data_IF_622283202933
#
_entry.id   IF_622283202933
#
_cell.length_a   1.000
_cell.length_b   1.000
_cell.length_c   1.000
_cell.angle_alpha   90.00
_cell.angle_beta   90.00
_cell.angle_gamma   90.00
#
_symmetry.space_group_name_H-M   'P 1'
#
loop_
_entity.id
_entity.type
_entity.pdbx_description
1 polymer ?
#
# COMPACT_ATOMS: atom_id res chain seq x y z
N UNK A 1 -3.32 23.44 -82.99
CA UNK A 1 -4.21 24.02 -81.90
C UNK A 1 -4.63 23.42 -81.15
N UNK A 2 -3.52 21.94 -81.05
CA UNK A 2 -3.95 20.73 -80.14
C UNK A 2 -2.92 20.71 -78.97
N UNK A 3 -1.98 21.70 -78.45
CA UNK A 3 -1.20 21.93 -77.62
C UNK A 3 -1.95 22.50 -76.49
N UNK A 4 -2.62 23.28 -76.33
CA UNK A 4 -3.06 24.55 -75.55
C UNK A 4 -4.56 23.43 -74.94
N UNK A 5 -4.73 22.35 -76.07
CA UNK A 5 -6.39 21.76 -74.95
C UNK A 5 -5.50 20.61 -74.47
N UNK A 6 -3.92 19.74 -74.47
CA UNK A 6 -3.22 18.93 -74.10
C UNK A 6 -2.75 19.82 -72.54
N UNK A 7 -2.17 20.58 -72.45
CA UNK A 7 -1.45 21.55 -71.27
C UNK A 7 -3.03 22.16 -70.42
N UNK A 8 -4.20 22.10 -70.82
CA UNK A 8 -5.37 22.72 -69.95
C UNK A 8 -5.71 20.99 -69.75
N UNK A 9 -5.71 20.10 -69.85
CA UNK A 9 -6.58 18.91 -69.00
C UNK A 9 -5.29 18.67 -68.52
N UNK A 10 -4.36 18.32 -68.65
CA UNK A 10 -2.48 18.19 -67.86
C UNK A 10 -2.95 18.88 -66.21
N UNK A 11 -3.09 20.84 -66.77
CA UNK A 11 -3.16 21.62 -65.73
C UNK A 11 -3.98 21.19 -64.52
N UNK A 12 -5.58 20.62 -65.64
CA UNK A 12 -6.67 20.60 -64.76
C UNK A 12 -6.55 19.00 -63.94
N UNK A 13 -5.89 17.96 -64.27
CA UNK A 13 -5.66 16.80 -63.54
C UNK A 13 -4.60 17.39 -62.23
N UNK A 14 -3.62 18.28 -62.94
CA UNK A 14 -2.68 18.33 -61.43
C UNK A 14 -3.44 19.00 -60.36
N UNK A 15 -4.06 19.99 -60.77
CA UNK A 15 -5.18 20.54 -59.26
C UNK A 15 -6.34 19.21 -58.89
N UNK A 16 -6.44 18.75 -59.93
CA UNK A 16 -7.92 17.91 -58.97
C UNK A 16 -7.13 16.56 -58.52
N UNK A 17 -5.87 16.23 -59.00
CA UNK A 17 -4.84 15.21 -58.09
C UNK A 17 -4.38 15.81 -56.58
N UNK A 18 -4.31 17.38 -56.82
CA UNK A 18 -3.54 17.99 -55.39
C UNK A 18 -4.80 17.75 -54.70
N UNK A 19 -5.73 18.20 -54.54
CA UNK A 19 -7.22 18.48 -53.60
C UNK A 19 -7.92 17.05 -53.26
N UNK A 20 -8.09 16.14 -54.13
CA UNK A 20 -7.99 14.78 -53.53
C UNK A 20 -6.63 14.31 -52.69
N UNK A 21 -5.62 14.50 -52.94
CA UNK A 21 -4.62 13.74 -52.03
C UNK A 21 -4.66 14.66 -50.92
N UNK A 22 -4.65 15.82 -50.64
CA UNK A 22 -4.79 17.29 -49.78
C UNK A 22 -5.68 16.49 -48.83
N UNK A 23 -7.39 16.21 -49.07
CA UNK A 23 -8.13 16.04 -48.55
C UNK A 23 -8.34 14.50 -47.80
N UNK A 24 -7.42 13.50 -48.63
CA UNK A 24 -7.30 12.44 -47.82
C UNK A 24 -6.23 12.60 -46.82
N UNK A 25 -5.40 13.05 -47.14
CA UNK A 25 -4.04 13.39 -45.83
C UNK A 25 -4.30 13.76 -44.45
N UNK A 26 -5.58 14.77 -45.29
CA UNK A 26 -5.91 15.40 -44.25
C UNK A 26 -7.10 14.36 -43.33
N UNK A 27 -7.87 13.96 -43.60
CA UNK A 27 -8.93 13.17 -43.03
C UNK A 27 -8.48 11.52 -42.68
N UNK A 28 -7.21 11.25 -43.06
CA UNK A 28 -6.51 10.25 -42.52
C UNK A 28 -5.42 10.75 -41.41
N UNK A 29 -4.88 12.19 -41.51
CA UNK A 29 -4.39 12.73 -40.10
C UNK A 29 -5.29 12.72 -38.94
N UNK A 30 -6.49 13.37 -39.35
CA UNK A 30 -7.54 13.80 -38.32
C UNK A 30 -7.93 12.14 -37.18
N UNK A 31 -8.18 11.59 -38.46
CA UNK A 31 -8.41 9.72 -37.80
C UNK A 31 -7.62 9.30 -37.26
N UNK A 32 -6.58 9.43 -37.16
CA UNK A 32 -5.16 8.98 -37.06
C UNK A 32 -4.49 9.46 -35.79
N UNK A 33 -4.95 11.30 -35.75
CA UNK A 33 -4.75 11.71 -34.40
C UNK A 33 -6.16 10.84 -33.06
N UNK A 34 -7.19 11.34 -33.64
CA UNK A 34 -8.39 11.02 -33.07
C UNK A 34 -7.79 9.20 -32.21
N UNK A 35 -7.99 8.19 -32.99
CA UNK A 35 -7.49 7.02 -32.64
C UNK A 35 -5.92 7.10 -31.48
N UNK A 36 -4.82 7.70 -32.17
CA UNK A 36 -3.67 8.25 -31.14
C UNK A 36 -4.14 9.00 -29.76
N UNK A 37 -5.22 9.58 -29.62
CA UNK A 37 -6.08 10.20 -28.01
C UNK A 37 -6.44 9.33 -27.46
N UNK A 38 -7.76 7.99 -28.15
CA UNK A 38 -8.22 7.10 -27.58
C UNK A 38 -7.05 6.08 -27.08
N UNK A 39 -5.97 5.99 -27.51
CA UNK A 39 -4.95 4.95 -27.57
C UNK A 39 -4.36 5.88 -26.21
N UNK A 40 -4.16 7.04 -26.05
CA UNK A 40 -3.30 7.73 -25.33
C UNK A 40 -3.83 7.91 -23.84
N UNK A 41 -5.26 7.94 -23.87
CA UNK A 41 -6.01 8.60 -23.01
C UNK A 41 -6.46 7.16 -21.96
N UNK A 42 -6.57 5.60 -22.89
CA UNK A 42 -6.42 4.46 -21.91
C UNK A 42 -5.14 3.80 -21.38
N UNK A 43 -4.33 4.26 -21.90
CA UNK A 43 -2.60 4.14 -21.70
C UNK A 43 -2.93 5.04 -20.26
N UNK A 44 -3.04 6.75 -19.90
CA UNK A 44 -3.16 7.51 -19.23
C UNK A 44 -3.88 6.78 -18.10
N UNK A 45 -5.19 6.38 -18.19
CA UNK A 45 -5.80 5.72 -17.06
C UNK A 45 -5.44 4.38 -16.77
N UNK A 46 -5.05 3.62 -17.71
CA UNK A 46 -3.90 2.34 -16.91
C UNK A 46 -2.74 2.53 -16.11
N UNK A 47 -1.86 3.55 -16.19
CA UNK A 47 -0.90 4.25 -15.53
C UNK A 47 -1.31 4.89 -14.51
N UNK A 48 -2.32 5.17 -14.29
CA UNK A 48 -2.80 6.04 -12.97
C UNK A 48 -3.57 4.77 -12.64
N UNK A 49 -4.35 3.61 -12.94
CA UNK A 49 -5.01 2.68 -11.88
C UNK A 49 -3.65 2.01 -11.64
N UNK A 50 -2.15 1.54 -12.23
CA UNK A 50 -1.21 1.12 -11.95
C UNK A 50 -0.34 1.91 -10.41
N UNK A 51 -0.43 2.74 -10.74
CA UNK A 51 0.10 3.73 -9.24
C UNK A 51 -0.58 3.73 -8.26
N UNK A 52 -1.88 3.98 -8.41
CA UNK A 52 -2.95 3.67 -7.45
C UNK A 52 -3.05 2.55 -6.85
N UNK A 53 -2.42 1.49 -7.61
CA UNK A 53 -2.68 0.02 -6.81
C UNK A 53 -1.26 -0.46 -6.35
N UNK A 54 -0.05 0.59 -6.65
CA UNK A 54 1.39 0.59 -5.69
C UNK A 54 0.97 1.29 -4.60
N UNK A 55 0.74 2.69 -4.42
CA UNK A 55 0.78 3.04 -3.78
C UNK A 55 -0.43 2.53 -2.55
N UNK A 56 -1.45 1.98 -2.92
CA UNK A 56 -2.29 0.86 -1.47
C UNK A 56 -1.18 0.23 -1.31
N UNK A 57 -0.45 -0.84 -2.16
CA UNK A 57 -0.18 -1.77 -1.57
C UNK A 57 1.25 -0.79 -1.09
N UNK A 58 1.75 -0.07 -1.17
CA UNK A 58 3.15 0.39 -0.03
C UNK A 58 2.27 0.95 1.19
N UNK A 59 0.99 1.48 1.15
CA UNK A 59 0.31 1.87 2.22
C UNK A 59 -0.03 1.06 3.29
N UNK A 60 -0.44 -0.02 2.89
CA UNK A 60 -0.69 -1.55 3.44
C UNK A 60 0.65 -2.32 3.75
N UNK A 61 1.58 -2.17 3.20
CA UNK A 61 3.15 -2.47 3.47
C UNK A 61 3.56 -1.98 4.75
N UNK A 62 3.62 -0.64 4.99
CA UNK A 62 3.93 0.00 5.73
C UNK A 62 3.03 0.30 7.39
N UNK A 63 1.40 -0.10 7.14
CA UNK A 63 0.45 -0.40 8.05
C UNK A 63 1.16 -1.71 8.95
N UNK A 64 1.35 -2.41 8.11
CA UNK A 64 2.22 -4.22 8.85
C UNK A 64 3.54 -3.59 9.57
N UNK A 65 4.34 -3.42 8.79
CA UNK A 65 5.91 -3.09 9.37
C UNK A 65 5.14 -1.93 10.78
N UNK A 66 4.57 -0.93 10.55
CA UNK A 66 4.16 -0.18 11.82
C UNK A 66 3.57 -0.85 13.27
N UNK A 67 2.42 -1.78 13.08
CA UNK A 67 1.71 -2.70 13.32
C UNK A 67 2.71 -3.76 14.16
N UNK A 68 3.49 -4.15 13.32
CA UNK A 68 4.89 -5.09 13.77
C UNK A 68 5.62 -4.78 14.61
N UNK A 69 6.58 -3.51 14.43
CA UNK A 69 7.01 -2.44 15.48
C UNK A 69 6.77 -2.44 17.13
N UNK A 70 5.33 -1.81 16.83
CA UNK A 70 4.13 -2.12 18.08
C UNK A 70 4.16 -3.20 18.76
N UNK A 71 4.34 -4.06 18.04
CA UNK A 71 3.91 -5.71 18.84
C UNK A 71 5.03 -5.83 19.31
N UNK A 72 6.34 -5.62 18.73
CA UNK A 72 7.77 -6.21 19.20
C UNK A 72 8.30 -4.70 20.26
N UNK A 73 7.81 -3.40 20.19
CA UNK A 73 8.06 -3.06 21.58
C UNK A 73 7.31 -3.22 22.36
N UNK A 74 5.81 -3.42 22.56
CA UNK A 74 5.06 -4.00 24.08
C UNK A 74 6.06 -5.56 24.41
N UNK A 75 6.26 -6.62 23.43
CA UNK A 75 6.77 -7.83 23.71
C UNK A 75 8.38 -7.45 24.54
N UNK A 76 8.86 -6.53 23.80
CA UNK A 76 10.31 -6.11 24.77
C UNK A 76 9.95 -5.71 26.46
N UNK A 77 9.06 -4.54 26.88
CA UNK A 77 8.99 -4.10 27.88
C UNK A 77 8.04 -5.26 28.94
N UNK A 78 7.31 -6.04 28.28
CA UNK A 78 6.35 -7.18 29.15
C UNK A 78 8.04 -8.26 29.47
N UNK A 79 8.41 -8.34 28.22
CA UNK A 79 10.10 -9.55 28.91
C UNK A 79 10.78 -8.81 29.66
N UNK A 80 11.31 -7.85 29.15
CA UNK A 80 12.00 -6.71 30.53
C UNK A 80 11.77 -6.78 31.95
N UNK A 81 10.12 -6.68 32.07
CA UNK A 81 9.13 -6.86 33.46
C UNK A 81 9.42 -7.70 34.05
N UNK A 82 9.36 -8.96 32.67
CA UNK A 82 9.09 -10.25 33.71
C UNK A 82 10.51 -11.22 34.03
N UNK A 83 11.46 -10.18 32.99
CA UNK A 83 12.88 -10.61 33.72
C UNK A 83 13.23 -9.94 35.18
N UNK A 84 12.95 -8.80 34.87
CA UNK A 84 12.57 -7.73 36.48
C UNK A 84 12.38 -8.48 37.77
N UNK A 85 11.14 -8.98 37.58
CA UNK A 85 10.43 -9.70 38.53
C UNK A 85 11.05 -10.90 39.17
N UNK A 86 11.75 -11.54 38.34
CA UNK A 86 12.44 -13.25 38.66
C UNK A 86 13.82 -12.58 39.45
N UNK A 87 14.07 -11.59 38.98
CA UNK A 87 15.60 -11.02 39.18
C UNK A 87 15.62 -10.34 40.45
N UNK A 88 14.30 -9.62 41.05
CA UNK A 88 13.84 -9.03 42.36
C UNK A 88 14.13 -7.38 41.97
N UNK A 89 13.93 -7.01 40.52
CA UNK A 89 14.63 -5.42 39.98
C UNK A 89 14.11 -5.07 39.39
N UNK A 90 13.00 -4.81 39.95
CA UNK A 90 11.64 -4.36 38.93
C UNK A 90 11.98 -2.27 39.14
N UNK A 91 12.42 -1.86 38.44
CA UNK A 91 11.88 -0.34 38.29
C UNK A 91 10.79 0.21 37.73
N UNK A 92 10.52 1.58 38.01
CA UNK A 92 9.61 2.18 37.96
C UNK A 92 9.27 2.89 36.59
N UNK A 93 10.34 2.62 35.87
CA UNK A 93 11.20 2.79 34.62
C UNK A 93 10.35 1.66 33.60
N UNK A 94 10.58 0.55 34.21
CA UNK A 94 9.83 -0.39 33.56
C UNK A 94 8.18 -0.66 33.09
N UNK A 95 7.66 -0.71 34.58
CA UNK A 95 6.41 -0.46 34.39
C UNK A 95 5.65 0.74 33.56
N UNK A 96 6.47 2.07 33.27
CA UNK A 96 6.12 3.19 32.92
C UNK A 96 6.26 2.78 31.18
N UNK A 97 7.57 2.31 30.38
CA UNK A 97 7.82 1.57 29.62
C UNK A 97 6.45 0.67 29.40
N UNK A 98 6.20 -0.68 29.71
CA UNK A 98 5.31 -0.96 29.96
C UNK A 98 4.15 -1.08 29.44
N UNK A 99 3.43 0.08 30.26
CA UNK A 99 2.56 1.23 30.21
C UNK A 99 1.66 1.95 28.49
N UNK A 100 3.11 2.40 28.53
CA UNK A 100 3.27 2.81 27.06
C UNK A 100 2.76 2.18 26.01
N UNK A 101 3.59 0.76 25.95
CA UNK A 101 4.00 0.12 25.08
C UNK A 101 2.11 -0.46 24.62
N UNK A 102 1.80 -0.75 25.96
CA UNK A 102 0.52 -1.42 26.25
C UNK A 102 -0.86 -0.22 25.26
N UNK A 103 -0.22 0.84 25.50
CA UNK A 103 -1.05 1.82 24.93
C UNK A 103 -0.93 2.08 23.53
N UNK A 104 0.40 1.66 23.19
CA UNK A 104 0.49 1.94 21.45
C UNK A 104 -0.38 0.58 21.02
N UNK A 105 -0.30 -0.75 21.84
CA UNK A 105 -1.30 -2.07 20.81
C UNK A 105 -2.38 -1.77 21.29
N UNK A 106 -3.52 -0.91 22.06
CA UNK A 106 -4.95 -0.89 22.55
C UNK A 106 -4.91 0.35 21.33
N UNK A 107 -4.50 1.30 20.91
CA UNK A 107 -4.54 2.62 19.60
C UNK A 107 -4.92 1.48 18.58
N UNK A 108 -3.57 0.61 17.96
CA UNK A 108 -3.45 0.50 16.61
C UNK A 108 -3.72 -1.42 16.66
N UNK A 109 -3.83 -2.17 17.37
CA UNK A 109 -3.92 -3.34 17.21
C UNK A 109 -5.48 -3.91 17.43
N UNK A 110 -5.59 -4.57 16.28
CA UNK A 110 -7.46 -5.22 16.41
C UNK A 110 -7.56 -5.56 17.77
N UNK A 111 -8.52 -6.16 18.17
CA UNK A 111 -10.12 -6.04 19.61
C UNK A 111 -8.86 -7.67 19.83
N UNK A 112 -8.56 -8.46 19.35
CA UNK A 112 -8.19 -9.39 20.05
C UNK A 112 -6.84 -9.39 20.52
N UNK A 113 -5.55 -8.56 19.64
CA UNK A 113 -3.96 -8.01 19.94
C UNK A 113 -4.16 -7.26 21.39
N UNK A 114 -5.13 -6.51 21.19
CA UNK A 114 -5.50 -5.70 22.84
C UNK A 114 -5.82 -6.40 23.63
N UNK A 115 -7.01 -7.18 23.52
CA UNK A 115 -7.45 -8.54 24.59
C UNK A 115 -6.42 -8.88 25.31
N UNK A 116 -5.51 -9.79 24.40
CA UNK A 116 -4.34 -10.73 24.31
C UNK A 116 -3.07 -9.48 25.39
N UNK A 117 -2.73 -8.43 24.82
CA UNK A 117 -1.78 -7.84 25.63
C UNK A 117 -2.12 -7.43 27.12
N UNK A 118 -3.70 -7.02 26.74
CA UNK A 118 -4.04 -6.06 28.75
C UNK A 118 -3.96 -7.85 29.52
N UNK A 119 -4.42 -8.98 29.01
CA UNK A 119 -4.20 -10.19 29.61
C UNK A 119 -2.93 -10.36 30.44
N UNK A 120 -2.14 -10.08 29.47
CA UNK A 120 -0.48 -10.34 29.83
C UNK A 120 -0.12 -9.54 30.73
N UNK A 121 -0.66 -7.97 30.63
CA UNK A 121 -0.62 -6.97 31.72
C UNK A 121 -1.24 -7.05 33.03
N UNK A 122 -2.26 -7.70 33.15
CA UNK A 122 -3.06 -7.87 34.26
C UNK A 122 -2.70 -9.19 35.32
N UNK A 123 -1.87 -10.14 34.52
CA UNK A 123 -0.85 -11.10 34.94
C UNK A 123 0.31 -10.95 35.50
N UNK A 124 0.91 -9.74 34.93
CA UNK A 124 1.68 -8.92 35.80
C UNK A 124 1.69 -8.17 36.94
N UNK A 125 0.55 -7.70 36.54
CA UNK A 125 0.34 -6.91 38.01
C UNK A 125 -0.49 -7.65 39.09
N UNK A 126 -0.83 -9.16 38.57
CA UNK A 126 -1.02 -10.39 39.66
C UNK A 126 -0.17 -11.20 40.16
N UNK A 127 1.35 -10.62 39.39
CA UNK A 127 1.99 -11.58 39.98
C UNK A 127 1.76 -12.93 39.65
N UNK A 128 0.98 -13.28 38.79
CA UNK A 128 0.91 -14.87 38.44
C UNK A 128 1.62 -15.44 38.11
N UNK A 129 1.63 -17.22 38.15
CA UNK A 129 2.69 -18.04 38.39
C UNK A 129 3.55 -18.10 37.27
N UNK A 130 4.65 -17.88 37.14
CA UNK A 130 6.26 -18.10 35.70
C UNK A 130 5.26 -18.56 34.45
N UNK A 131 4.55 -20.11 35.05
CA UNK A 131 3.97 -20.92 33.95
C UNK A 131 2.72 -19.76 33.18
N UNK A 132 1.48 -19.38 34.11
CA UNK A 132 0.93 -18.39 33.81
C UNK A 132 1.26 -17.33 32.91
N UNK A 133 2.22 -16.54 33.35
CA UNK A 133 2.66 -15.02 32.39
C UNK A 133 3.71 -16.17 31.10
N UNK A 134 3.92 -16.81 31.45
CA UNK A 134 4.61 -17.78 29.68
C UNK A 134 3.46 -17.41 29.18
N UNK A 135 2.04 -18.34 29.33
CA UNK A 135 1.20 -18.58 28.56
C UNK A 135 0.26 -17.34 28.09
N UNK A 136 0.35 -16.17 28.55
CA UNK A 136 -0.42 -15.03 28.32
C UNK A 136 0.50 -14.44 27.09
N UNK A 137 1.85 -14.64 27.73
CA UNK A 137 2.87 -14.10 26.41
C UNK A 137 2.86 -14.74 24.83
N UNK A 138 2.29 -16.63 25.29
CA UNK A 138 2.45 -16.72 24.11
C UNK A 138 1.04 -16.63 23.41
N UNK A 139 -0.31 -16.46 24.04
CA UNK A 139 -1.20 -16.06 23.55
C UNK A 139 -1.17 -15.18 23.10
N UNK A 140 -0.66 -13.73 23.43
CA UNK A 140 -0.05 -12.64 22.25
C UNK A 140 0.49 -12.70 21.17
N UNK A 141 1.92 -13.36 21.61
CA UNK A 141 2.37 -13.66 20.81
C UNK A 141 1.68 -14.77 19.10
N UNK A 142 0.72 -15.70 19.46
CA UNK A 142 0.16 -15.98 18.16
C UNK A 142 -0.88 -15.12 17.72
N UNK A 143 -1.86 -14.57 18.34
CA UNK A 143 -2.31 -13.21 17.68
C UNK A 143 -1.85 -12.06 17.41
N UNK A 144 -0.51 -11.83 18.05
CA UNK A 144 0.40 -10.81 16.88
C UNK A 144 0.63 -11.43 15.44
N UNK A 145 1.24 -12.83 15.64
CA UNK A 145 1.54 -13.37 14.25
C UNK A 145 0.11 -13.14 13.35
N UNK A 146 -1.04 -14.02 13.80
CA UNK A 146 -2.27 -13.88 12.70
C UNK A 146 -2.23 -12.92 12.17
N UNK A 147 -2.03 -11.17 13.00
CA UNK A 147 -2.28 -10.14 12.45
C UNK A 147 -1.69 -9.62 11.34
N UNK A 148 -0.32 -10.14 11.30
CA UNK A 148 0.94 -9.40 10.94
C UNK A 148 1.16 -10.90 9.71
N UNK A 149 0.23 -11.74 9.20
CA UNK A 149 0.42 -12.50 8.20
C UNK A 149 -0.24 -11.43 7.06
N UNK A 150 0.77 -11.29 6.24
CA UNK A 150 0.25 -10.82 4.93
C UNK A 150 -1.20 -11.38 4.18
N UNK A 151 -2.03 -10.49 3.34
CA UNK A 151 -2.98 -10.94 2.81
C UNK A 151 -2.75 -11.89 1.90
N UNK A 152 -2.92 -13.42 1.29
CA UNK A 152 -2.66 -14.46 0.71
C UNK A 152 -3.27 -13.87 -0.86
#
# INVERSE_FOLDING_TARGET
MSEWAIALIAAGSAVAGSVVTGWYTRTAGIRQADAARHAGDRQADALLDSVRMTLRAEADHREFALRRQIYAEFLGSAEARILAERNGRGQADDEVALQRALSGVLLEGPPEAATAAQHLVDSLRRHERPDELKRAKLEFVSVAQECCRPPR
#
